data_IF_597410478731
#
_entry.id   IF_597410478731
#
_cell.length_a   1.000
_cell.length_b   1.000
_cell.length_c   1.000
_cell.angle_alpha   90.00
_cell.angle_beta   90.00
_cell.angle_gamma   90.00
#
_symmetry.space_group_name_H-M   'P 1'
#
loop_
_entity.id
_entity.type
_entity.pdbx_description
1 polymer ?
#
# COMPACT_ATOMS: atom_id res chain seq x y z
N UNK A 1 19.04 -6.58 21.46
CA UNK A 1 17.78 -6.86 21.88
C UNK A 1 17.11 -5.81 23.54
N UNK A 2 16.29 -5.33 22.68
CA UNK A 2 15.55 -3.74 23.40
C UNK A 2 14.45 -4.36 23.59
N UNK A 3 13.86 -5.34 24.76
CA UNK A 3 12.54 -6.18 24.49
C UNK A 3 11.75 -5.07 25.96
N UNK A 4 12.03 -3.43 25.67
CA UNK A 4 11.29 -3.12 26.71
C UNK A 4 10.70 -2.12 25.86
N UNK A 5 8.73 -1.96 25.77
CA UNK A 5 8.24 -1.24 24.81
C UNK A 5 8.36 0.60 24.45
N UNK A 6 9.38 0.70 25.03
CA UNK A 6 9.82 2.08 25.15
C UNK A 6 9.99 2.87 23.62
N UNK A 7 9.61 4.07 23.00
CA UNK A 7 10.06 4.28 21.95
C UNK A 7 10.40 5.59 22.37
N UNK A 8 11.54 5.94 22.60
CA UNK A 8 12.62 6.97 23.04
C UNK A 8 12.92 8.38 22.08
N UNK A 9 12.34 7.29 20.75
CA UNK A 9 12.76 8.75 19.57
C UNK A 9 11.60 9.37 19.10
N UNK A 10 10.88 10.37 19.69
CA UNK A 10 9.59 10.94 18.89
C UNK A 10 10.05 12.16 17.69
N UNK A 11 9.43 12.17 16.59
CA UNK A 11 9.29 12.54 15.68
C UNK A 11 8.84 14.08 16.18
N UNK A 12 9.17 14.79 16.17
CA UNK A 12 8.80 16.19 16.14
C UNK A 12 7.84 16.85 15.40
N UNK A 13 7.71 16.86 13.83
CA UNK A 13 6.52 17.04 13.18
C UNK A 13 4.95 16.23 13.43
N UNK A 14 5.06 15.05 13.83
CA UNK A 14 3.67 14.28 13.67
C UNK A 14 3.82 13.77 15.39
N UNK A 15 4.53 13.66 16.17
CA UNK A 15 4.76 13.01 17.21
C UNK A 15 4.86 11.47 17.17
N UNK A 16 5.49 11.29 16.41
CA UNK A 16 5.54 9.73 16.18
C UNK A 16 6.54 9.15 16.53
N UNK A 17 6.22 8.00 17.76
CA UNK A 17 7.91 7.57 18.29
C UNK A 17 8.54 6.27 17.78
N UNK A 18 9.93 5.79 17.69
CA UNK A 18 10.43 4.95 17.45
C UNK A 18 11.45 3.94 17.96
N UNK A 19 11.48 3.18 18.53
CA UNK A 19 12.49 2.34 19.33
C UNK A 19 13.93 2.41 18.38
N UNK A 20 14.09 2.95 17.71
CA UNK A 20 15.62 3.28 17.57
C UNK A 20 15.78 4.53 16.39
N UNK A 21 16.81 5.30 16.74
CA UNK A 21 17.49 6.90 16.33
C UNK A 21 17.15 6.53 14.63
N UNK A 22 17.49 5.69 14.15
CA UNK A 22 17.68 5.39 12.72
C UNK A 22 15.70 5.56 12.14
N UNK A 23 15.01 4.48 12.54
CA UNK A 23 14.24 4.68 12.47
C UNK A 23 13.36 6.16 12.50
N UNK A 24 13.83 6.81 13.32
CA UNK A 24 13.04 8.28 13.95
C UNK A 24 14.19 9.08 12.17
N UNK A 25 15.04 8.53 11.93
CA UNK A 25 15.68 9.74 10.73
C UNK A 25 15.32 9.39 9.35
N UNK A 26 15.02 8.15 9.45
CA UNK A 26 14.45 7.55 7.77
C UNK A 26 12.82 8.11 7.90
N UNK A 27 12.02 8.25 9.33
CA UNK A 27 11.03 8.81 9.25
C UNK A 27 10.51 10.15 8.54
N UNK A 28 11.67 11.08 8.81
CA UNK A 28 11.72 12.35 8.83
C UNK A 28 11.92 13.00 7.35
N UNK A 29 12.75 12.20 6.70
CA UNK A 29 12.52 11.81 5.26
C UNK A 29 11.15 11.70 4.31
N UNK A 30 10.10 10.99 5.41
CA UNK A 30 8.80 11.13 4.98
C UNK A 30 8.17 12.94 5.06
N UNK A 31 8.84 13.33 5.79
CA UNK A 31 8.20 15.26 5.17
C UNK A 31 9.21 15.58 4.97
N UNK A 32 10.24 15.52 4.92
CA UNK A 32 11.22 16.56 3.54
C UNK A 32 10.76 16.20 2.36
N UNK A 33 10.58 14.66 2.30
CA UNK A 33 10.46 14.49 0.94
C UNK A 33 12.03 13.74 -0.15
N UNK A 34 13.21 13.71 1.26
CA UNK A 34 14.26 13.30 0.92
C UNK A 34 14.18 12.11 0.79
N UNK A 35 15.44 11.61 -0.67
CA UNK A 35 15.29 10.56 -1.82
C UNK A 35 16.35 10.35 -1.62
N UNK A 36 17.70 9.50 -0.57
CA UNK A 36 18.74 9.91 -1.25
C UNK A 36 18.57 8.41 -2.17
N UNK A 37 18.03 7.32 -2.71
CA UNK A 37 18.63 5.96 -2.81
C UNK A 37 17.55 6.47 -4.56
N UNK A 38 18.60 6.85 -5.55
CA UNK A 38 17.64 7.05 -6.46
C UNK A 38 17.87 5.59 -7.65
N UNK A 39 17.40 5.44 -8.12
CA UNK A 39 17.15 3.79 -9.49
C UNK A 39 17.83 4.63 -10.50
N UNK A 40 19.26 3.84 -10.99
CA UNK A 40 19.87 4.31 -12.09
C UNK A 40 19.14 4.28 -13.52
N UNK A 41 18.35 3.01 -13.38
CA UNK A 41 17.47 3.03 -14.48
C UNK A 41 16.28 3.30 -14.82
N UNK A 42 15.29 4.15 -14.18
CA UNK A 42 14.57 4.82 -13.74
C UNK A 42 14.49 6.62 -13.33
N UNK A 43 15.26 6.89 -12.77
CA UNK A 43 15.23 8.03 -11.79
C UNK A 43 14.67 7.79 -10.48
N UNK A 44 13.82 7.08 -10.50
CA UNK A 44 12.95 7.18 -9.15
C UNK A 44 13.60 6.77 -7.92
N UNK A 45 13.49 8.00 -6.90
CA UNK A 45 14.07 8.05 -5.69
C UNK A 45 13.34 7.64 -4.70
N UNK A 46 13.90 6.79 -3.84
CA UNK A 46 13.61 6.40 -2.52
C UNK A 46 14.29 6.81 -1.13
N UNK A 47 13.95 6.81 -0.20
CA UNK A 47 14.10 7.08 1.44
C UNK A 47 15.02 6.09 1.72
N UNK A 48 14.82 5.14 1.52
CA UNK A 48 15.24 3.25 2.13
C UNK A 48 16.41 3.16 0.78
N UNK A 49 17.37 2.29 1.44
CA UNK A 49 18.12 1.51 0.54
C UNK A 49 17.35 0.32 0.24
N UNK A 50 16.68 -0.46 1.26
CA UNK A 50 15.84 -1.95 0.96
C UNK A 50 14.77 -1.20 0.26
N UNK A 51 13.88 -0.57 0.05
CA UNK A 51 12.91 -0.29 -1.23
C UNK A 51 13.20 -0.07 -2.10
N UNK A 52 14.64 0.80 -2.37
CA UNK A 52 15.31 0.95 -3.97
C UNK A 52 15.92 -0.79 -4.07
N UNK A 53 16.01 -1.89 -3.79
CA UNK A 53 16.34 -3.20 -3.79
C UNK A 53 15.00 -4.03 -4.16
N UNK A 54 14.38 -3.73 -3.50
CA UNK A 54 12.98 -4.49 -3.84
C UNK A 54 12.55 -3.21 -4.96
N UNK A 55 12.53 -2.75 -4.79
CA UNK A 55 11.94 -1.84 -6.47
C UNK A 55 13.30 -2.22 -7.71
N UNK A 56 14.43 -2.56 -7.94
CA UNK A 56 14.59 -2.83 -8.75
C UNK A 56 14.49 -4.24 -9.36
N UNK A 57 13.66 -5.16 -8.48
CA UNK A 57 13.30 -6.31 -8.86
C UNK A 57 12.14 -5.93 -10.17
N UNK A 58 11.63 -4.77 -10.11
CA UNK A 58 10.48 -4.32 -11.40
C UNK A 58 11.24 -4.59 -12.99
N UNK A 59 12.13 -3.84 -12.70
CA UNK A 59 13.31 -4.01 -13.94
C UNK A 59 13.88 -5.61 -14.47
N UNK A 60 14.50 -6.13 -13.04
CA UNK A 60 15.35 -7.47 -13.64
C UNK A 60 14.19 -8.34 -13.71
N UNK A 61 12.65 -8.40 -13.51
CA UNK A 61 11.85 -9.16 -13.97
C UNK A 61 11.98 -10.34 -12.22
N UNK A 62 12.54 -9.90 -11.55
CA UNK A 62 13.25 -10.98 -10.62
C UNK A 62 11.77 -11.48 -9.46
N UNK A 63 11.22 -12.63 -9.47
CA UNK A 63 10.00 -13.32 -9.06
C UNK A 63 10.30 -13.84 -8.09
N UNK A 64 11.43 -13.53 -7.10
CA UNK A 64 11.86 -15.14 -5.57
C UNK A 64 10.78 -15.80 -5.22
N UNK A 65 9.20 -15.71 -5.04
CA UNK A 65 8.22 -15.93 -4.29
C UNK A 65 7.68 -16.51 -5.10
N UNK A 66 7.60 -18.27 -5.37
CA UNK A 66 6.47 -18.38 -6.19
C UNK A 66 5.41 -19.19 -5.62
N UNK A 67 4.35 -19.39 -6.05
CA UNK A 67 3.42 -20.12 -5.41
C UNK A 67 3.33 -21.61 -5.74
N UNK A 68 3.43 -22.36 -4.65
CA UNK A 68 3.23 -23.91 -4.51
C UNK A 68 2.23 -24.22 -5.44
N UNK A 69 0.86 -23.84 -5.10
CA UNK A 69 -0.17 -24.31 -5.66
C UNK A 69 -0.51 -24.05 -7.40
N UNK A 70 0.43 -22.89 -8.01
CA UNK A 70 -0.42 -22.88 -9.54
C UNK A 70 0.92 -22.18 -9.92
N UNK A 71 2.33 -21.96 -9.92
CA UNK A 71 3.51 -21.92 -9.88
C UNK A 71 3.65 -20.34 -10.53
N UNK A 72 2.65 -19.41 -9.88
CA UNK A 72 2.94 -18.35 -10.31
C UNK A 72 3.69 -17.35 -9.21
N UNK A 73 4.67 -16.60 -10.26
CA UNK A 73 5.55 -15.67 -8.71
C UNK A 73 5.13 -14.58 -8.70
N UNK A 74 5.72 -14.10 -7.60
CA UNK A 74 5.27 -12.50 -7.26
C UNK A 74 6.87 -11.76 -6.67
N UNK A 75 7.08 -10.83 -7.26
CA UNK A 75 8.85 -10.08 -6.63
C UNK A 75 8.38 -9.52 -4.58
N UNK A 76 7.61 -10.00 -4.28
CA UNK A 76 7.27 -9.53 -3.17
C UNK A 76 6.55 -10.38 -2.68
N UNK A 77 6.63 -10.68 -0.80
CA UNK A 77 6.11 -11.87 0.02
C UNK A 77 4.67 -11.43 0.41
N UNK A 78 4.45 -10.46 0.55
CA UNK A 78 3.17 -10.26 0.73
C UNK A 78 1.89 -10.15 -0.53
N UNK A 79 2.96 -10.15 -1.39
CA UNK A 79 1.88 -10.28 -2.52
C UNK A 79 1.48 -11.72 -3.30
N UNK A 80 2.46 -12.70 -3.04
CA UNK A 80 2.38 -13.83 -2.64
C UNK A 80 1.56 -14.42 -1.74
N UNK A 81 1.48 -14.00 -0.37
CA UNK A 81 0.68 -14.19 0.77
C UNK A 81 -1.09 -14.07 0.43
N UNK A 82 -1.42 -12.52 -0.51
CA UNK A 82 -2.44 -11.94 -0.69
C UNK A 82 -3.03 -12.55 -1.83
N UNK A 83 -2.33 -13.11 -2.60
CA UNK A 83 -2.34 -14.39 -3.72
C UNK A 83 -2.72 -15.49 -3.20
N UNK A 84 -2.50 -16.08 -2.24
CA UNK A 84 -2.68 -17.49 -1.58
C UNK A 84 -3.82 -17.65 -0.94
N UNK A 85 -4.52 -16.49 -0.73
CA UNK A 85 -6.07 -16.30 -0.21
C UNK A 85 -6.97 -16.69 -1.68
N UNK A 86 -6.33 -15.88 -2.70
CA UNK A 86 -7.38 -16.73 -3.69
C UNK A 86 -7.78 -18.02 -3.56
N UNK A 87 -6.57 -19.02 -3.42
CA UNK A 87 -6.58 -20.63 -3.58
C UNK A 87 -7.48 -21.37 -2.07
N UNK A 88 -7.05 -20.37 -1.60
CA UNK A 88 -7.94 -20.84 0.15
C UNK A 88 -9.13 -20.22 0.29
N UNK A 89 -9.67 -18.89 -0.26
CA UNK A 89 -10.72 -18.53 0.22
C UNK A 89 -10.44 -17.41 0.88
N UNK A 90 -9.59 -17.41 2.19
CA UNK A 90 -9.45 -16.67 3.02
C UNK A 90 -9.67 -15.42 3.03
N UNK A 91 -10.75 -14.78 3.67
CA UNK A 91 -11.34 -12.93 4.17
C UNK A 91 -11.63 -13.17 5.30
N UNK A 92 -10.30 -12.30 5.85
CA UNK A 92 -9.93 -11.91 7.25
C UNK A 92 -10.38 -10.42 7.55
N UNK A 93 -10.79 -9.79 6.87
CA UNK A 93 -11.82 -8.18 7.04
C UNK A 93 -12.92 -8.12 6.66
N UNK A 94 -13.80 -8.19 7.39
CA UNK A 94 -15.35 -8.61 7.73
C UNK A 94 -15.59 -7.29 7.93
N UNK A 95 -17.09 -6.43 7.09
CA UNK A 95 -17.72 -5.48 7.23
C UNK A 95 -18.99 -5.41 8.86
N UNK A 96 -18.70 -4.86 9.46
CA UNK A 96 -18.96 -4.69 10.77
C UNK A 96 -20.93 -4.46 10.30
N UNK A 97 -20.76 -3.77 9.50
CA UNK A 97 -22.53 -3.27 8.87
C UNK A 97 -23.45 -4.09 8.52
N UNK A 98 -22.62 -5.06 7.51
CA UNK A 98 -23.54 -6.32 6.56
C UNK A 98 -22.68 -7.62 6.43
N UNK A 99 -21.86 -8.11 7.56
CA UNK A 99 -20.85 -9.00 7.56
C UNK A 99 -20.62 -9.47 6.15
N UNK A 100 -20.59 -8.86 5.32
CA UNK A 100 -19.65 -9.36 4.36
C UNK A 100 -18.28 -9.04 4.32
N UNK A 101 -17.82 -10.40 4.25
CA UNK A 101 -16.25 -10.80 4.39
C UNK A 101 -15.11 -10.39 2.46
N UNK A 102 -13.98 -9.79 3.12
CA UNK A 102 -13.18 -9.45 2.00
C UNK A 102 -11.73 -10.44 2.56
N UNK A 103 -11.12 -10.37 1.12
CA UNK A 103 -9.64 -11.23 1.35
C UNK A 103 -8.67 -9.90 1.34
N UNK A 104 -9.12 -9.00 1.53
CA UNK A 104 -7.39 -7.44 1.26
C UNK A 104 -8.25 -6.12 2.02
N UNK A 105 -7.99 -5.38 3.28
CA UNK A 105 -8.15 -4.73 3.47
C UNK A 105 -8.74 -3.44 2.83
N UNK A 106 -8.27 -2.89 2.09
CA UNK A 106 -8.26 -2.02 0.61
C UNK A 106 -10.02 -2.55 -0.02
N UNK A 107 -9.95 -3.77 0.14
CA UNK A 107 -10.99 -3.69 -0.87
C UNK A 107 -12.46 -3.93 0.45
N UNK A 108 -12.58 -3.97 1.68
CA UNK A 108 -13.20 -3.59 2.80
C UNK A 108 -13.59 -2.03 3.09
N UNK A 109 -12.38 -1.05 3.22
CA UNK A 109 -12.34 0.04 2.83
C UNK A 109 -13.21 0.79 2.06
N UNK A 110 -12.86 0.20 0.59
CA UNK A 110 -13.81 0.21 -0.19
C UNK A 110 -15.35 0.44 -0.32
N UNK A 111 -15.50 -0.90 0.26
CA UNK A 111 -17.07 -1.26 0.30
C UNK A 111 -17.47 -0.28 0.93
N UNK A 112 -17.04 0.14 2.29
CA UNK A 112 -17.92 0.52 3.37
C UNK A 112 -18.28 2.22 3.14
N UNK A 113 -17.87 2.51 1.87
CA UNK A 113 -17.86 3.56 1.45
C UNK A 113 -19.74 3.51 0.58
N UNK A 114 -20.03 2.33 0.69
CA UNK A 114 -21.92 1.70 0.00
C UNK A 114 -22.41 2.11 1.32
N UNK A 115 -21.81 2.11 2.10
CA UNK A 115 -22.83 2.43 3.48
C UNK A 115 -22.79 3.57 3.76
N UNK A 116 -21.65 4.55 4.03
CA UNK A 116 -22.01 6.01 3.91
C UNK A 116 -22.18 7.15 2.91
N UNK A 117 -22.15 6.21 1.39
CA UNK A 117 -22.73 7.24 0.85
C UNK A 117 -21.41 7.87 0.22
N UNK A 118 -20.19 8.02 0.78
CA UNK A 118 -18.92 8.38 0.24
C UNK A 118 -18.83 8.46 -1.48
N UNK A 119 -18.76 9.80 -1.58
CA UNK A 119 -18.27 9.63 -3.32
C UNK A 119 -16.29 10.34 -3.61
N UNK A 120 -15.35 10.03 -3.10
CA UNK A 120 -14.42 11.18 -3.04
C UNK A 120 -13.45 11.77 -4.53
N UNK A 121 -14.53 10.87 -5.69
CA UNK A 121 -13.88 10.97 -6.92
C UNK A 121 -14.95 12.10 -8.05
N UNK A 122 -14.78 13.35 -8.47
CA UNK A 122 -15.79 14.22 -9.17
C UNK A 122 -15.04 14.54 -10.24
N UNK A 123 -15.89 13.98 -11.29
CA UNK A 123 -15.59 14.46 -12.71
C UNK A 123 -15.48 16.17 -13.10
N UNK A 124 -14.52 16.73 -12.81
CA UNK A 124 -14.40 18.42 -13.32
C UNK A 124 -15.11 18.72 -14.48
N UNK A 125 -15.12 18.49 -15.42
CA UNK A 125 -15.82 18.35 -16.70
C UNK A 125 -17.77 18.29 -16.47
N UNK A 126 -18.27 17.68 -15.56
CA UNK A 126 -19.48 17.46 -15.58
C UNK A 126 -20.09 17.44 -13.72
N UNK A 127 -19.34 17.54 -13.04
CA UNK A 127 -19.41 17.79 -11.35
C UNK A 127 -19.51 15.92 -10.86
N UNK A 128 -20.09 15.08 -11.96
CA UNK A 128 -20.36 14.12 -11.16
C UNK A 128 -19.71 13.07 -10.57
N UNK A 129 -20.01 12.79 -9.03
CA UNK A 129 -19.02 12.49 -8.19
C UNK A 129 -19.03 10.84 -8.19
N UNK A 130 -17.71 9.68 -7.78
CA UNK A 130 -17.86 8.34 -8.03
C UNK A 130 -17.43 7.74 -6.38
N UNK A 131 -17.87 6.48 -6.12
CA UNK A 131 -17.37 6.21 -5.13
C UNK A 131 -15.62 5.65 -5.29
N UNK A 132 -15.50 5.39 -6.69
CA UNK A 132 -14.08 4.59 -7.18
C UNK A 132 -13.47 5.25 -8.07
N UNK A 133 -12.18 5.60 -8.14
CA UNK A 133 -11.14 6.06 -9.03
C UNK A 133 -11.73 5.68 -10.84
N UNK A 134 -11.59 4.35 -10.63
CA UNK A 134 -11.99 3.44 -11.95
C UNK A 134 -13.00 4.29 -12.65
N UNK A 135 -14.14 3.91 -12.19
CA UNK A 135 -15.57 4.63 -12.58
C UNK A 135 -15.27 5.78 -12.97
N UNK A 136 -14.76 7.16 -12.11
CA UNK A 136 -14.44 8.14 -12.74
C UNK A 136 -13.42 7.82 -14.00
N UNK A 137 -12.23 7.13 -13.90
CA UNK A 137 -11.53 7.47 -15.62
C UNK A 137 -12.70 6.37 -16.44
N UNK A 138 -13.05 5.77 -16.43
CA UNK A 138 -14.22 5.04 -17.45
C UNK A 138 -15.26 6.12 -17.73
N UNK A 139 -16.21 6.94 -16.75
CA UNK A 139 -16.90 8.00 -16.90
C UNK A 139 -16.56 9.09 -17.73
N UNK A 140 -14.73 9.60 -17.57
CA UNK A 140 -14.12 10.14 -18.33
C UNK A 140 -14.01 10.23 -19.80
N UNK A 141 -14.55 8.86 -20.33
CA UNK A 141 -14.03 8.72 -21.62
C UNK A 141 -15.09 8.87 -22.36
N UNK A 142 -16.17 9.23 -21.92
CA UNK A 142 -17.39 9.88 -22.68
C UNK A 142 -17.50 11.10 -22.93
N UNK A 143 -17.00 12.10 -22.66
CA UNK A 143 -16.42 13.52 -22.93
C UNK A 143 -15.69 13.58 -23.81
#
# INVERSE_FOLDING_TARGET
RIHTGDLPFACADCGKSFGYRSSLISHQRTHTGERPFPCAQCGKGFSQKWSLIKHQRIHTGECPYPCTQCGKSFNQKDSLIKHQRTHTGERPFSCTQCNKSFSQKGTLTQHQRVHTGERPFSCTQCGQSFSQKRSLTQHQRIH
#
